data_IF_820196129087
#
_entry.id   IF_820196129087
#
_cell.length_a   1.000
_cell.length_b   1.000
_cell.length_c   1.000
_cell.angle_alpha   90.00
_cell.angle_beta   90.00
_cell.angle_gamma   90.00
#
_symmetry.space_group_name_H-M   'P 1'
#
loop_
_entity.id
_entity.type
_entity.pdbx_description
1 polymer ?
#
# COMPACT_ATOMS: atom_id res chain seq x y z
N UNK A 1 -15.16 -56.68 43.47
CA UNK A 1 -15.44 -55.01 42.57
C UNK A 1 -14.33 -54.35 42.18
N UNK A 2 -13.19 -55.02 41.54
CA UNK A 2 -11.89 -54.23 41.30
C UNK A 2 -11.39 -54.48 39.95
N UNK A 3 -11.97 -55.29 38.99
CA UNK A 3 -12.26 -55.48 37.71
C UNK A 3 -12.95 -54.76 37.11
N UNK A 4 -13.76 -54.19 37.10
CA UNK A 4 -14.89 -53.16 36.60
C UNK A 4 -14.37 -51.78 36.49
N UNK A 5 -13.45 -51.59 37.48
CA UNK A 5 -12.79 -50.19 37.90
C UNK A 5 -12.08 -49.87 36.49
N UNK A 6 -10.90 -51.17 37.32
CA UNK A 6 -9.54 -51.24 35.70
C UNK A 6 -10.38 -51.49 33.93
N UNK A 7 -11.19 -51.36 33.78
CA UNK A 7 -11.66 -52.31 32.88
C UNK A 7 -11.84 -50.40 32.38
N UNK A 8 -12.80 -49.37 33.28
CA UNK A 8 -13.38 -48.19 33.05
C UNK A 8 -12.18 -47.56 33.00
N UNK A 9 -11.35 -47.38 33.46
CA UNK A 9 -9.46 -46.62 33.61
C UNK A 9 -8.93 -47.08 32.33
N UNK A 10 -8.73 -48.03 31.94
CA UNK A 10 -8.10 -48.84 30.81
C UNK A 10 -8.82 -48.04 29.58
N UNK A 11 -10.56 -48.16 29.51
CA UNK A 11 -11.17 -47.34 28.42
C UNK A 11 -10.93 -45.93 28.30
N UNK A 12 -10.95 -45.16 29.52
CA UNK A 12 -11.13 -44.13 29.74
C UNK A 12 -9.66 -43.50 29.06
N UNK A 13 -8.85 -44.35 29.29
CA UNK A 13 -7.22 -43.60 29.31
C UNK A 13 -6.66 -44.09 27.57
N UNK A 14 -7.69 -44.87 27.02
CA UNK A 14 -7.45 -45.50 25.22
C UNK A 14 -8.13 -44.31 24.51
N UNK A 15 -9.26 -43.76 25.31
CA UNK A 15 -10.22 -42.72 24.35
C UNK A 15 -9.81 -41.31 24.59
N UNK A 16 -9.50 -40.97 25.67
CA UNK A 16 -8.45 -39.83 25.95
C UNK A 16 -6.64 -39.78 25.45
N UNK A 17 -6.36 -41.34 25.11
CA UNK A 17 -5.10 -41.27 24.59
C UNK A 17 -5.31 -41.11 22.75
N UNK A 18 -6.29 -41.32 21.86
CA UNK A 18 -6.91 -40.71 20.66
C UNK A 18 -7.37 -39.72 20.57
N UNK A 19 -8.20 -39.45 21.67
CA UNK A 19 -8.19 -37.87 21.35
C UNK A 19 -7.80 -37.21 21.25
N UNK A 20 -6.09 -37.13 22.43
CA UNK A 20 -4.81 -35.84 22.54
C UNK A 20 -3.97 -36.38 21.28
N UNK A 21 -3.90 -37.77 20.62
CA UNK A 21 -3.65 -37.73 19.67
C UNK A 21 -3.55 -37.05 18.60
N UNK A 22 -5.11 -37.30 18.12
CA UNK A 22 -5.62 -36.67 17.20
C UNK A 22 -5.70 -35.40 17.27
N UNK A 23 -5.92 -34.61 18.80
CA UNK A 23 -5.81 -33.36 18.67
C UNK A 23 -4.40 -32.92 17.85
N UNK A 24 -3.76 -33.44 18.74
CA UNK A 24 -2.11 -33.19 18.55
C UNK A 24 -1.84 -33.47 16.91
N UNK A 25 -1.86 -34.49 16.23
CA UNK A 25 -1.93 -34.45 14.39
C UNK A 25 -2.66 -33.24 13.71
N UNK A 26 -3.88 -32.94 14.15
CA UNK A 26 -4.61 -31.79 13.80
C UNK A 26 -3.87 -30.45 13.67
N UNK A 27 -3.48 -30.19 15.17
CA UNK A 27 -2.88 -29.35 15.42
C UNK A 27 -1.53 -28.77 14.71
N UNK A 28 -0.62 -30.01 14.68
CA UNK A 28 0.31 -29.87 14.06
C UNK A 28 0.35 -29.90 12.13
N UNK A 29 -0.88 -30.56 11.63
CA UNK A 29 -1.34 -30.71 10.11
C UNK A 29 -1.47 -29.57 9.93
N UNK A 30 -2.50 -29.01 10.78
CA UNK A 30 -3.14 -27.42 10.16
C UNK A 30 -1.69 -25.98 10.38
N UNK A 31 -1.20 -26.29 11.12
CA UNK A 31 -0.15 -25.41 11.39
C UNK A 31 1.05 -25.98 10.27
N UNK A 32 1.11 -26.60 9.48
CA UNK A 32 2.05 -27.23 8.80
C UNK A 32 1.06 -26.71 7.21
N UNK A 33 0.46 -26.93 6.54
CA UNK A 33 -0.36 -26.12 5.90
C UNK A 33 -0.63 -24.87 5.70
N UNK A 34 -0.56 -24.47 6.87
CA UNK A 34 -0.72 -22.77 6.75
C UNK A 34 0.17 -22.25 6.98
N UNK A 35 1.39 -23.04 7.56
CA UNK A 35 2.86 -22.24 6.95
C UNK A 35 3.18 -22.52 5.41
N UNK A 36 3.17 -23.23 4.72
CA UNK A 36 2.99 -23.59 3.30
C UNK A 36 2.43 -23.06 2.84
N UNK A 37 0.92 -22.53 2.79
CA UNK A 37 0.19 -21.53 2.30
C UNK A 37 0.08 -19.66 2.09
N UNK A 38 0.76 -19.95 4.02
CA UNK A 38 1.68 -18.11 3.63
C UNK A 38 2.84 -18.40 2.86
N UNK A 39 3.53 -19.33 2.80
CA UNK A 39 4.75 -18.95 2.21
C UNK A 39 4.58 -18.82 0.67
N UNK A 40 3.65 -19.86 0.29
CA UNK A 40 2.71 -19.47 -0.76
C UNK A 40 2.34 -18.20 -1.29
N UNK A 41 1.77 -17.80 -0.65
CA UNK A 41 1.51 -16.25 0.03
C UNK A 41 2.45 -14.91 -0.63
N UNK A 42 3.51 -14.95 0.31
CA UNK A 42 4.46 -14.57 0.33
C UNK A 42 5.42 -14.75 -0.93
N UNK A 43 5.69 -15.40 -1.44
CA UNK A 43 6.68 -15.94 -2.50
C UNK A 43 5.64 -15.18 -3.81
N UNK A 44 4.25 -15.36 -3.80
CA UNK A 44 3.31 -14.72 -5.07
C UNK A 44 3.13 -12.78 -4.98
N UNK A 45 3.32 -12.65 -3.44
CA UNK A 45 3.81 -10.87 -3.39
C UNK A 45 4.83 -10.86 -4.33
N UNK A 46 5.81 -11.36 -3.53
CA UNK A 46 7.22 -11.31 -3.62
C UNK A 46 7.66 -11.12 -5.68
N UNK A 47 6.99 -12.01 -6.43
CA UNK A 47 6.97 -12.51 -7.77
C UNK A 47 6.40 -11.35 -8.42
N UNK A 48 5.24 -10.60 -8.02
CA UNK A 48 4.29 -9.79 -8.12
C UNK A 48 5.12 -8.09 -7.82
N UNK A 49 5.61 -7.77 -6.68
CA UNK A 49 7.14 -6.84 -6.71
C UNK A 49 7.83 -7.15 -7.82
N UNK A 50 8.51 -8.48 -8.21
CA UNK A 50 9.67 -8.75 -8.99
C UNK A 50 8.90 -7.98 -10.96
N UNK A 51 7.75 -8.97 -10.93
CA UNK A 51 6.82 -8.47 -12.62
C UNK A 51 6.65 -6.98 -12.56
N UNK A 52 6.40 -5.95 -11.06
CA UNK A 52 6.00 -4.50 -11.26
C UNK A 52 7.00 -3.74 -11.78
N UNK A 53 8.02 -4.45 -11.01
CA UNK A 53 9.55 -3.91 -11.28
C UNK A 53 9.84 -3.77 -12.60
N UNK A 54 9.92 -4.79 -13.26
CA UNK A 54 10.34 -4.75 -14.34
C UNK A 54 9.50 -4.58 -15.69
N UNK A 55 8.18 -4.59 -15.71
CA UNK A 55 7.21 -3.28 -15.94
C UNK A 55 7.01 -1.53 -16.07
N UNK A 56 7.86 -1.59 -14.69
CA UNK A 56 8.12 -0.05 -14.67
C UNK A 56 9.24 0.14 -15.40
N UNK A 57 10.54 -0.42 -15.26
CA UNK A 57 11.54 -0.31 -16.64
C UNK A 57 11.72 -0.49 -17.64
N UNK A 58 10.67 -1.25 -17.97
CA UNK A 58 10.12 -1.17 -19.73
C UNK A 58 9.11 0.19 -20.06
N UNK A 59 8.24 0.27 -19.16
CA UNK A 59 7.57 1.78 -19.55
C UNK A 59 8.21 2.83 -18.90
N UNK A 60 9.41 3.16 -18.10
CA UNK A 60 10.18 4.34 -18.38
C UNK A 60 11.10 4.29 -19.87
N UNK A 61 11.84 2.98 -20.32
CA UNK A 61 12.18 2.55 -21.57
C UNK A 61 11.96 3.35 -22.66
N UNK A 62 10.41 3.12 -22.84
CA UNK A 62 9.54 3.41 -23.85
C UNK A 62 9.02 4.87 -23.66
N UNK A 63 9.03 5.43 -22.21
CA UNK A 63 8.46 7.11 -22.61
C UNK A 63 8.86 7.80 -22.85
N UNK A 64 11.12 7.61 -22.56
CA UNK A 64 11.87 8.72 -23.53
C UNK A 64 11.77 9.81 -22.58
N UNK A 65 11.23 9.85 -21.32
CA UNK A 65 11.00 11.29 -20.62
C UNK A 65 12.45 11.06 -19.61
N UNK A 66 12.31 12.43 -19.56
CA UNK A 66 13.69 12.70 -18.37
C UNK A 66 13.73 13.67 -17.12
N UNK A 67 12.09 14.41 -17.24
CA UNK A 67 11.67 15.31 -16.05
C UNK A 67 11.14 14.35 -15.20
N UNK A 68 11.89 14.76 -14.13
CA UNK A 68 11.16 13.78 -12.72
C UNK A 68 10.14 13.60 -12.21
N UNK A 69 9.39 15.02 -12.66
CA UNK A 69 7.48 14.86 -12.32
C UNK A 69 7.16 13.70 -12.74
N UNK A 70 7.45 13.96 -14.45
CA UNK A 70 6.91 12.89 -14.72
C UNK A 70 7.09 11.14 -14.95
N UNK A 71 8.47 11.20 -14.35
CA UNK A 71 9.07 9.97 -14.55
C UNK A 71 8.38 9.44 -13.13
N UNK A 72 8.20 10.18 -12.01
CA UNK A 72 7.36 9.91 -10.94
C UNK A 72 5.94 9.46 -11.02
N UNK A 73 6.04 10.28 -12.46
CA UNK A 73 3.79 9.65 -12.34
C UNK A 73 3.89 8.32 -12.71
N UNK A 74 4.90 7.67 -13.73
CA UNK A 74 5.67 6.68 -14.56
C UNK A 74 5.53 5.63 -13.24
N UNK A 75 6.64 5.53 -12.45
CA UNK A 75 6.79 4.57 -11.40
C UNK A 75 5.41 4.72 -10.36
N UNK A 76 4.65 5.85 -9.84
CA UNK A 76 3.59 5.49 -9.56
C UNK A 76 2.73 4.32 -9.89
N UNK A 77 2.44 4.73 -11.15
CA UNK A 77 0.76 4.17 -12.31
C UNK A 77 1.44 2.25 -11.74
N UNK A 78 3.13 2.10 -12.06
CA UNK A 78 3.12 0.62 -12.01
C UNK A 78 3.83 0.03 -10.67
N UNK A 79 3.74 0.46 -9.56
CA UNK A 79 4.16 0.27 -8.43
C UNK A 79 3.25 0.43 -7.51
N UNK A 80 2.23 1.38 -7.40
CA UNK A 80 1.21 2.37 -6.89
C UNK A 80 1.93 2.54 -5.28
N UNK A 81 2.87 3.17 -5.04
CA UNK A 81 3.84 3.49 -4.50
C UNK A 81 3.48 4.65 -3.67
N UNK A 82 3.14 5.17 -2.35
CA UNK A 82 2.65 6.34 -2.15
C UNK A 82 3.67 7.46 -1.88
N UNK A 83 4.92 7.15 -2.04
CA UNK A 83 6.06 7.68 -1.37
C UNK A 83 7.23 7.29 -2.21
N UNK A 84 7.47 8.28 -3.16
CA UNK A 84 8.95 8.32 -4.20
C UNK A 84 9.99 9.10 -4.03
N UNK A 85 11.25 9.45 -3.67
CA UNK A 85 11.96 9.85 -3.44
C UNK A 85 12.65 9.54 -5.26
N UNK A 86 13.56 11.05 -5.09
CA UNK A 86 14.28 10.60 -6.54
C UNK A 86 15.84 11.54 -5.62
N UNK A 87 17.25 11.03 -5.81
CA UNK A 87 17.99 11.52 -5.48
C UNK A 87 18.75 11.77 -7.01
N UNK A 88 19.02 13.24 -7.07
CA UNK A 88 19.67 14.04 -8.60
C UNK A 88 21.00 13.24 -8.77
N UNK A 89 22.09 13.29 -7.43
CA UNK A 89 23.19 13.09 -7.79
C UNK A 89 23.42 11.11 -8.35
N UNK A 90 22.58 10.64 -7.79
CA UNK A 90 22.17 8.93 -8.50
C UNK A 90 21.54 9.14 -9.34
N UNK A 91 20.59 9.51 -10.24
CA UNK A 91 19.44 9.54 -11.06
C UNK A 91 18.59 8.32 -11.01
N UNK A 92 18.48 8.19 -9.00
CA UNK A 92 17.70 7.20 -8.59
C UNK A 92 16.48 7.44 -8.15
N UNK A 93 15.68 6.76 -8.69
CA UNK A 93 14.28 6.68 -7.79
C UNK A 93 13.97 5.52 -6.99
N UNK A 94 13.83 5.91 -5.29
CA UNK A 94 12.86 4.90 -4.90
C UNK A 94 11.60 5.14 -4.45
N UNK A 95 11.04 3.78 -4.46
CA UNK A 95 9.34 4.03 -4.45
C UNK A 95 9.20 2.85 -3.71
N UNK A 96 8.26 3.43 -2.27
CA UNK A 96 7.51 2.02 -1.25
C UNK A 96 6.39 1.78 -1.21
N UNK A 97 6.51 0.97 -1.08
CA UNK A 97 4.60 0.40 -1.29
C UNK A 97 4.83 -1.14 -0.93
N UNK A 98 3.61 -1.17 0.74
CA UNK A 98 3.02 -2.51 1.08
C UNK A 98 2.20 -3.10 0.33
N UNK A 99 2.39 -4.62 -0.17
CA UNK A 99 2.02 -5.40 -0.66
C UNK A 99 1.54 -6.40 0.19
N UNK A 100 0.54 -7.14 0.08
CA UNK A 100 -0.48 -8.02 0.78
C UNK A 100 -1.45 -9.41 0.09
N UNK A 101 -1.25 -10.53 0.37
CA UNK A 101 -2.03 -11.13 -0.36
C UNK A 101 -2.79 -12.25 0.50
N UNK A 102 -3.99 -12.64 0.28
CA UNK A 102 -4.97 -13.39 1.50
C UNK A 102 -4.23 -14.89 1.11
N UNK A 103 -4.60 -15.55 1.83
CA UNK A 103 -4.47 -17.47 1.46
C UNK A 103 -5.78 -17.47 2.75
N UNK A 104 -6.11 -18.88 2.29
CA UNK A 104 -6.98 -19.98 3.32
C UNK A 104 -6.64 -20.40 3.99
N UNK A 105 -6.57 -20.19 5.45
CA UNK A 105 -6.33 -20.69 6.42
C UNK A 105 -6.96 -22.18 7.01
N UNK A 106 -6.14 -23.42 7.31
CA UNK A 106 -7.20 -24.80 7.72
C UNK A 106 -7.48 -24.06 9.17
N UNK A 107 -8.60 -24.85 9.79
CA UNK A 107 -8.81 -24.15 11.44
C UNK A 107 -9.42 -25.87 11.85
N UNK A 108 -9.00 -25.78 13.10
CA UNK A 108 -10.08 -26.90 13.67
C UNK A 108 -11.19 -26.64 13.77
N UNK A 109 -11.73 -25.94 13.64
CA UNK A 109 -13.79 -26.13 13.82
C UNK A 109 -13.64 -25.60 11.90
N UNK A 110 -15.51 -26.14 12.06
CA UNK A 110 -15.31 -25.78 10.28
C UNK A 110 -15.85 -24.02 10.28
N UNK A 111 -15.33 -23.62 9.30
CA UNK A 111 -15.13 -21.89 9.63
C UNK A 111 -13.83 -21.41 9.63
N UNK A 112 -12.85 -22.27 8.99
CA UNK A 112 -11.31 -21.90 8.55
C UNK A 112 -11.38 -20.22 8.00
N UNK A 113 -10.25 -19.23 8.88
CA UNK A 113 -10.42 -18.08 8.23
C UNK A 113 -9.61 -17.72 6.82
N UNK A 114 -9.99 -16.67 6.51
CA UNK A 114 -8.73 -16.06 5.66
C UNK A 114 -7.43 -15.43 6.72
N UNK A 115 -6.22 -15.69 6.26
CA UNK A 115 -5.20 -15.11 6.55
C UNK A 115 -4.59 -14.40 5.51
N UNK A 116 -3.90 -12.94 6.12
CA UNK A 116 -3.02 -12.25 5.14
C UNK A 116 -1.82 -12.01 5.61
N UNK A 117 -1.04 -12.09 4.55
CA UNK A 117 0.80 -11.81 4.63
C UNK A 117 0.82 -10.41 4.18
N UNK A 118 1.13 -9.20 4.89
CA UNK A 118 1.48 -8.19 4.40
C UNK A 118 3.12 -7.94 4.08
N UNK A 119 4.06 -7.35 3.73
CA UNK A 119 5.29 -7.16 3.51
C UNK A 119 5.40 -5.74 2.75
N UNK A 120 6.64 -5.13 3.68
CA UNK A 120 6.73 -3.88 2.25
C UNK A 120 8.04 -4.12 1.73
N UNK A 121 7.89 -3.43 0.29
CA UNK A 121 8.74 -3.60 -0.67
C UNK A 121 9.49 -2.28 -1.22
N UNK A 122 10.91 -1.78 -1.31
CA UNK A 122 11.25 -0.66 -1.68
C UNK A 122 11.79 -1.33 -2.76
N UNK A 123 11.14 -0.56 -4.21
CA UNK A 123 11.39 -0.48 -5.54
C UNK A 123 12.66 0.07 -5.99
N UNK A 124 13.49 0.43 -6.44
CA UNK A 124 14.94 1.31 -6.86
C UNK A 124 15.20 1.37 -8.03
N UNK A 125 14.90 2.16 -8.81
CA UNK A 125 14.93 2.43 -9.83
C UNK A 125 15.88 3.38 -10.26
N UNK A 126 16.97 2.93 -11.35
CA UNK A 126 17.96 3.93 -11.45
C UNK A 126 18.04 3.79 -13.14
N UNK A 127 19.23 5.00 -13.29
CA UNK A 127 19.05 5.51 -14.67
C UNK A 127 20.64 5.98 -14.69
N UNK A 128 21.68 5.21 -15.76
CA UNK A 128 22.67 5.63 -15.88
C UNK A 128 22.45 6.09 -17.78
N UNK A 129 23.48 7.14 -18.00
CA UNK A 129 23.23 7.95 -19.52
C UNK A 129 23.94 6.81 -19.99
N UNK A 130 22.95 6.55 -21.55
CA UNK A 130 23.65 5.46 -22.33
C UNK A 130 23.42 4.10 -21.89
N UNK A 131 22.55 3.60 -21.19
CA UNK A 131 22.04 2.55 -20.54
C UNK A 131 20.50 2.55 -20.08
N UNK A 132 20.09 1.01 -20.31
CA UNK A 132 18.54 0.90 -19.85
C UNK A 132 18.22 1.20 -18.57
N UNK A 133 16.87 1.44 -18.12
CA UNK A 133 16.85 1.54 -17.19
C UNK A 133 16.95 0.21 -16.33
N UNK A 134 17.55 0.70 -15.08
CA UNK A 134 17.19 -0.87 -13.87
C UNK A 134 16.81 -0.59 -12.98
N UNK A 135 16.33 -1.76 -12.15
CA UNK A 135 15.38 -2.09 -11.21
C UNK A 135 15.80 -2.65 -10.09
N UNK A 136 15.46 -2.71 -8.53
CA UNK A 136 16.13 -3.48 -7.65
C UNK A 136 14.88 -3.54 -6.72
N UNK A 137 14.17 -4.95 -5.95
CA UNK A 137 12.98 -5.05 -5.19
C UNK A 137 14.20 -5.36 -3.84
N UNK A 138 13.46 -4.68 -3.29
CA UNK A 138 14.12 -5.29 -1.50
C UNK A 138 12.69 -5.50 -0.51
N UNK A 139 12.75 -6.57 -0.28
CA UNK A 139 12.29 -6.75 1.22
C UNK A 139 12.88 -6.08 2.94
N UNK A 140 11.48 -4.80 3.55
CA UNK A 140 11.89 -4.36 4.35
C UNK A 140 11.01 -4.64 5.46
N UNK A 141 11.64 -4.03 6.39
CA UNK A 141 10.31 -4.27 7.71
C UNK A 141 9.15 -3.67 7.85
N UNK A 142 8.34 -3.26 7.98
CA UNK A 142 6.91 -2.84 8.00
C UNK A 142 6.76 -1.42 8.09
N UNK A 143 7.95 -1.04 9.56
CA UNK A 143 7.85 0.67 9.76
C UNK A 143 8.71 1.27 8.42
N UNK A 144 9.23 0.50 7.55
CA UNK A 144 9.84 1.21 6.66
C UNK A 144 8.24 1.76 5.76
N UNK A 145 7.43 1.17 4.91
CA UNK A 145 6.23 1.71 4.55
C UNK A 145 5.06 2.44 5.60
N UNK A 146 4.85 2.27 6.65
CA UNK A 146 4.39 3.11 7.47
C UNK A 146 4.27 4.17 6.99
N UNK A 147 4.89 5.51 6.74
CA UNK A 147 5.10 6.32 6.29
C UNK A 147 4.02 6.43 4.72
N UNK A 148 4.62 5.67 3.96
CA UNK A 148 4.07 5.24 2.84
C UNK A 148 1.90 4.88 2.94
N UNK A 149 2.00 4.25 3.78
CA UNK A 149 0.31 3.89 4.23
C UNK A 149 -0.37 4.65 5.00
N UNK A 150 0.36 5.62 5.76
CA UNK A 150 -0.10 7.10 6.61
C UNK A 150 -0.50 7.65 4.93
N UNK A 151 0.89 8.65 4.32
CA UNK A 151 -0.01 9.03 2.98
C UNK A 151 -0.80 8.51 2.18
N UNK A 152 -0.81 7.31 2.00
CA UNK A 152 -1.90 6.60 0.95
C UNK A 152 -3.27 6.82 1.43
N UNK A 153 -3.09 6.70 2.84
CA UNK A 153 -4.77 7.08 3.42
C UNK A 153 -5.34 8.61 3.38
N UNK A 154 -4.17 9.11 3.59
CA UNK A 154 -4.47 10.85 3.33
C UNK A 154 -4.80 11.71 2.22
N UNK A 155 -4.30 10.48 0.78
CA UNK A 155 -4.62 11.05 -0.35
C UNK A 155 -6.10 10.35 -0.68
N UNK A 156 -6.42 9.50 -0.24
CA UNK A 156 -7.33 8.81 -0.62
C UNK A 156 -8.39 9.87 0.27
N UNK A 157 -8.13 10.38 1.56
CA UNK A 157 -9.23 11.18 2.13
C UNK A 157 -9.21 12.30 1.79
N UNK A 158 -8.30 12.97 1.02
CA UNK A 158 -8.08 14.34 0.04
C UNK A 158 -8.89 14.06 -1.29
N UNK A 159 -8.71 13.48 -1.94
CA UNK A 159 -9.48 13.12 -3.12
C UNK A 159 -11.39 12.50 -2.83
N UNK A 160 -11.21 12.16 -1.81
CA UNK A 160 -12.85 12.44 -1.59
C UNK A 160 -13.30 13.40 -1.25
N UNK A 161 -12.61 14.60 -0.29
CA UNK A 161 -13.04 15.50 0.07
C UNK A 161 -13.22 16.30 -1.03
N UNK A 162 -11.97 16.80 -1.90
CA UNK A 162 -11.58 17.65 -3.30
C UNK A 162 -12.86 17.25 -3.86
N UNK A 163 -13.57 15.94 -4.16
CA UNK A 163 -14.56 15.80 -5.32
C UNK A 163 -15.93 16.18 -4.81
N UNK A 164 -15.96 16.21 -3.40
CA UNK A 164 -16.69 16.51 -2.59
C UNK A 164 -17.23 18.22 -2.19
N UNK A 165 -16.46 19.44 -2.30
CA UNK A 165 -16.21 20.38 -2.40
C UNK A 165 -17.18 20.98 -3.88
N UNK A 166 -17.68 22.56 -3.30
CA UNK A 166 -17.72 23.32 -4.70
C UNK A 166 -17.13 24.00 -5.58
N UNK A 167 -17.17 24.41 -6.46
CA UNK A 167 -16.23 24.88 -7.65
C UNK A 167 -15.62 25.64 -6.84
N UNK A 168 -16.46 27.00 -6.52
CA UNK A 168 -16.11 27.94 -6.24
C UNK A 168 -15.29 27.88 -4.59
N UNK A 169 -15.20 27.09 -4.02
CA UNK A 169 -14.84 26.52 -2.65
C UNK A 169 -13.39 25.61 -3.06
N UNK A 170 -13.36 25.45 -4.48
CA UNK A 170 -11.29 24.46 -4.75
C UNK A 170 -10.59 26.06 -4.68
N UNK A 171 -10.26 26.39 -3.86
CA UNK A 171 -9.25 27.62 -3.87
C UNK A 171 -8.38 26.85 -2.67
N UNK A 172 -7.48 27.58 -3.11
CA UNK A 172 -6.35 27.47 -1.44
C UNK A 172 -6.30 26.78 -0.32
N UNK A 173 -7.28 28.10 0.27
CA UNK A 173 -7.74 28.59 1.69
C UNK A 173 -8.83 27.70 1.84
N UNK A 174 -10.04 27.10 0.84
CA UNK A 174 -10.90 26.55 1.11
C UNK A 174 -10.74 25.08 1.21
N UNK A 175 -9.53 24.60 0.01
CA UNK A 175 -8.99 22.99 0.38
C UNK A 175 -8.22 23.04 1.38
N UNK A 176 -7.43 23.78 2.19
CA UNK A 176 -7.13 23.81 3.37
C UNK A 176 -7.88 23.75 4.44
N UNK A 177 -8.95 24.46 4.82
CA UNK A 177 -9.85 24.80 5.13
C UNK A 177 -10.86 22.73 5.59
N UNK A 178 -10.95 22.55 4.24
CA UNK A 178 -11.93 21.32 3.75
C UNK A 178 -11.04 20.06 4.95
N UNK A 179 -9.46 19.91 4.62
CA UNK A 179 -8.67 19.18 4.82
C UNK A 179 -8.49 18.97 6.03
N UNK A 180 -7.81 20.16 6.75
CA UNK A 180 -7.81 20.33 8.20
C UNK A 180 -8.60 21.49 8.70
N UNK A 181 -10.02 21.38 9.12
CA UNK A 181 -10.79 22.11 10.13
C UNK A 181 -10.33 23.13 10.82
N UNK A 182 -9.40 22.10 11.71
CA UNK A 182 -8.69 23.16 13.09
C UNK A 182 -7.58 23.30 12.89
N UNK A 183 -7.21 23.21 11.74
CA UNK A 183 -5.23 23.65 11.73
C UNK A 183 -4.65 23.23 12.37
N UNK A 184 -4.97 21.78 13.43
CA UNK A 184 -4.37 20.95 13.93
C UNK A 184 -3.53 19.60 13.36
N UNK A 185 -4.11 19.20 12.06
CA UNK A 185 -3.59 18.05 11.78
C UNK A 185 -2.61 17.97 11.18
N UNK A 186 -1.40 19.33 10.43
CA UNK A 186 -0.28 19.55 10.11
C UNK A 186 -0.10 18.37 9.35
N UNK A 187 -0.69 17.41 8.49
CA UNK A 187 -0.28 16.29 7.61
C UNK A 187 -0.60 17.10 6.12
N UNK A 188 -1.86 18.24 5.99
CA UNK A 188 -2.05 18.75 4.67
C UNK A 188 -1.16 20.17 4.78
N UNK A 189 -0.73 20.16 3.41
CA UNK A 189 -0.11 22.15 3.36
C UNK A 189 -0.49 21.87 2.10
N UNK A 190 -1.60 22.52 1.51
CA UNK A 190 -2.15 23.33 0.23
C UNK A 190 -1.12 24.20 -0.20
N UNK A 191 -0.08 24.00 -1.37
CA UNK A 191 0.82 24.82 -1.95
C UNK A 191 -0.27 25.74 -2.70
N UNK A 192 -1.08 24.98 -3.61
CA UNK A 192 -1.10 26.08 -4.46
C UNK A 192 -3.04 25.20 -4.95
N UNK A 193 -3.65 26.36 -5.90
CA UNK A 193 -5.03 26.07 -6.49
C UNK A 193 -5.18 26.57 -7.75
N UNK A 194 -5.02 25.90 -8.75
CA UNK A 194 -4.76 26.78 -10.06
C UNK A 194 -6.07 26.08 -10.77
N UNK A 195 -7.06 26.96 -11.34
CA UNK A 195 -8.07 26.66 -12.06
C UNK A 195 -7.67 27.02 -13.26
N UNK A 196 -7.65 26.45 -14.55
CA UNK A 196 -7.59 26.49 -16.26
C UNK A 196 -8.87 25.60 -16.72
N UNK A 197 -9.89 26.39 -17.35
CA UNK A 197 -10.87 26.21 -17.74
C UNK A 197 -11.84 25.59 -16.98
N UNK A 198 -12.16 23.75 -17.67
CA UNK A 198 -13.22 23.59 -16.65
C UNK A 198 -12.22 22.57 -15.54
N UNK A 199 -11.55 23.04 -15.37
CA UNK A 199 -10.02 21.78 -14.57
C UNK A 199 -9.27 22.82 -13.44
N UNK A 200 -9.72 21.98 -12.05
CA UNK A 200 -8.94 22.73 -11.29
C UNK A 200 -7.61 21.77 -10.74
N UNK A 201 -6.64 22.38 -10.63
CA UNK A 201 -5.65 21.45 -9.91
C UNK A 201 -4.98 22.10 -8.33
N UNK A 202 -5.05 21.00 -7.68
CA UNK A 202 -4.38 21.55 -6.64
C UNK A 202 -2.90 20.46 -6.00
N UNK A 203 -2.16 21.87 -5.64
CA UNK A 203 -0.90 20.80 -4.97
C UNK A 203 -0.91 20.73 -3.11
N UNK A 204 -0.43 19.57 -2.88
CA UNK A 204 -0.80 19.82 -1.60
C UNK A 204 0.96 18.70 -1.67
N UNK A 205 1.37 19.03 0.10
CA UNK A 205 2.14 18.53 0.81
C UNK A 205 1.70 17.88 1.51
N UNK A 206 1.70 16.47 1.00
CA UNK A 206 1.33 15.16 2.64
C UNK A 206 2.37 14.87 3.24
N UNK A 207 2.24 15.30 4.13
CA UNK A 207 3.30 14.93 5.25
C UNK A 207 2.44 13.65 6.62
N UNK A 208 3.64 12.12 6.40
CA UNK A 208 3.02 11.33 7.40
C UNK A 208 3.15 11.91 9.19
N UNK A 209 1.97 11.79 9.93
CA UNK A 209 1.86 11.95 11.23
C UNK A 209 3.01 11.13 11.54
N UNK A 210 4.07 12.02 12.81
CA UNK A 210 5.21 11.31 13.52
C UNK A 210 6.50 11.19 12.75
N UNK A 211 6.80 11.79 11.64
CA UNK A 211 7.62 11.70 11.02
C UNK A 211 8.16 12.40 9.93
N UNK A 212 8.96 13.22 9.19
CA UNK A 212 9.73 13.95 8.26
C UNK A 212 9.54 13.59 6.69
N UNK A 213 8.73 12.26 6.65
CA UNK A 213 8.61 12.06 5.07
C UNK A 213 7.30 12.62 4.62
N UNK A 214 7.26 13.47 3.48
CA UNK A 214 6.46 14.16 2.81
C UNK A 214 6.65 13.71 1.67
N UNK A 215 5.51 13.84 0.68
CA UNK A 215 5.36 13.88 -0.14
C UNK A 215 4.15 14.84 -1.60
N UNK A 216 4.72 15.45 -2.17
CA UNK A 216 4.55 16.25 -2.78
C UNK A 216 2.84 15.71 -3.79
N UNK A 217 1.96 16.06 -3.63
CA UNK A 217 0.55 15.26 -4.90
C UNK A 217 -0.21 16.58 -5.45
N UNK A 218 -0.24 16.29 -6.51
CA UNK A 218 -1.17 16.75 -7.72
C UNK A 218 -2.62 16.33 -8.08
N UNK A 219 -3.18 16.99 -7.25
CA UNK A 219 -5.01 16.51 -7.22
C UNK A 219 -5.01 17.32 -8.24
N UNK A 220 -6.32 16.41 -9.54
CA UNK A 220 -6.83 16.77 -10.71
C UNK A 220 -8.44 16.91 -10.30
N UNK A 221 -9.38 17.98 -10.52
CA UNK A 221 -10.56 17.75 -10.47
C UNK A 221 -11.37 18.94 -11.76
N UNK A 222 -12.29 17.56 -12.53
CA UNK A 222 -12.96 18.30 -13.78
C UNK A 222 -14.02 19.19 -12.81
N UNK A 223 -14.39 20.20 -13.66
CA UNK A 223 -15.17 21.25 -13.06
C UNK A 223 -16.03 21.63 -14.33
N UNK A 224 -17.07 21.34 -14.76
CA UNK A 224 -17.45 21.49 -16.01
C UNK A 224 -18.70 22.82 -15.44
N UNK A 225 -19.63 23.91 -16.53
CA UNK A 225 -19.70 25.31 -15.87
C UNK A 225 -21.42 25.04 -15.19
N UNK A 226 -21.39 23.73 -14.53
CA UNK A 226 -22.76 23.22 -14.03
C UNK A 226 -22.31 23.02 -12.47
N UNK A 227 -23.43 22.77 -11.07
CA UNK A 227 -22.92 22.87 -9.66
C UNK A 227 -22.73 21.23 -9.29
N UNK A 228 -21.70 20.52 -10.33
CA UNK A 228 -21.82 19.30 -10.05
C UNK A 228 -20.45 18.95 -9.24
N UNK A 229 -20.56 18.08 -8.41
CA UNK A 229 -19.32 17.31 -7.27
C UNK A 229 -18.75 16.39 -8.59
N UNK A 230 -17.53 16.49 -8.84
CA UNK A 230 -16.61 15.83 -10.02
C UNK A 230 -15.49 14.97 -9.18
N UNK A 231 -15.09 13.87 -10.30
CA UNK A 231 -14.64 12.68 -9.67
C UNK A 231 -12.62 14.03 -9.28
N UNK A 232 -12.25 13.52 -8.14
CA UNK A 232 -10.80 14.00 -8.12
C UNK A 232 -9.54 13.04 -8.69
N UNK A 233 -8.73 13.41 -9.37
CA UNK A 233 -7.83 12.34 -9.35
C UNK A 233 -6.20 12.72 -8.80
N UNK A 234 -5.75 11.86 -8.24
CA UNK A 234 -4.18 12.03 -7.15
C UNK A 234 -2.98 11.33 -8.02
N UNK A 235 -1.47 12.10 -8.05
CA UNK A 235 -0.62 11.88 -8.75
C UNK A 235 0.42 12.18 -8.13
N UNK A 236 1.37 10.98 -7.57
CA UNK A 236 2.96 12.09 -7.10
C UNK A 236 3.23 12.99 -7.68
N UNK A 237 4.06 13.98 -7.30
CA UNK A 237 4.80 15.14 -8.02
C UNK A 237 6.31 14.75 -7.00
N UNK A 238 7.34 15.26 -7.53
CA UNK A 238 8.62 15.59 -7.07
C UNK A 238 8.69 16.50 -6.53
N UNK A 239 7.82 18.00 -6.85
CA UNK A 239 7.12 18.46 -6.25
C UNK A 239 6.08 19.37 -6.30
N UNK A 240 6.17 20.42 -4.81
CA UNK A 240 4.73 21.25 -4.94
C UNK A 240 5.04 23.07 -4.83
#
# INVERSE_FOLDING_TARGET
>A
MTTGCLTILIALITVLGVLVSWLWYRHWHDGNVNSERRDGAFASILKQAHARAGDTDRALETSGITDADALTGVIWRHTEAPVIAYDASRREFTATAASSAHYDAEAILPGGGSGQVTRCFVFTFTHRPGQAWTSRVSERDDGVCRPGTAIGGLVRLAQTRISSMYAEDLTRAGVQKALDPTGRLRSYDVKSAVRRADTVTVSILLSSPDTTVGQCYRFTRHVPGGDGLGSATAVPASSC
#
